data_IF_686724021263
#
_entry.id   IF_686724021263
#
_cell.length_a   1.000
_cell.length_b   1.000
_cell.length_c   1.000
_cell.angle_alpha   90.00
_cell.angle_beta   90.00
_cell.angle_gamma   90.00
#
_symmetry.space_group_name_H-M   'P 1'
#
loop_
_entity.id
_entity.type
_entity.pdbx_description
1 polymer ?
#
# COMPACT_ATOMS: atom_id res chain seq x y z
N UNK A 1 21.21 63.02 17.78
CA UNK A 1 20.36 64.22 18.27
C UNK A 1 19.34 64.41 16.97
N UNK A 2 18.44 63.24 17.05
CA UNK A 2 16.99 64.02 17.44
C UNK A 2 16.48 65.35 16.54
N UNK A 3 15.67 65.26 15.92
CA UNK A 3 14.13 64.73 16.78
C UNK A 3 12.87 65.21 15.12
N UNK A 4 11.85 64.14 15.05
CA UNK A 4 10.24 64.05 15.91
C UNK A 4 10.06 65.26 14.63
N UNK A 5 8.31 65.34 13.98
CA UNK A 5 7.41 64.19 14.18
C UNK A 5 6.17 64.96 12.96
N UNK A 6 5.54 64.46 12.68
CA UNK A 6 4.16 64.13 12.31
C UNK A 6 3.74 65.49 11.46
N UNK A 7 2.41 64.27 10.19
CA UNK A 7 1.42 64.67 10.20
C UNK A 7 1.05 65.73 9.22
N UNK A 8 0.56 65.47 7.60
CA UNK A 8 -0.45 66.17 7.17
C UNK A 8 -1.30 65.48 6.00
N UNK A 9 -2.25 64.78 6.71
CA UNK A 9 -3.08 63.73 6.09
C UNK A 9 -3.65 64.49 4.66
N UNK A 10 -3.54 64.11 3.29
CA UNK A 10 -4.52 64.63 2.31
C UNK A 10 -4.92 62.93 1.76
N UNK A 11 -6.17 63.10 1.92
CA UNK A 11 -7.03 61.67 1.31
C UNK A 11 -7.30 61.97 -0.19
N UNK A 12 -7.39 60.97 -0.86
CA UNK A 12 -8.34 61.69 -2.58
C UNK A 12 -8.72 60.41 -2.17
N UNK A 13 -10.05 60.23 -2.40
CA UNK A 13 -11.25 59.73 -3.51
C UNK A 13 -11.58 58.41 -3.64
N UNK A 14 -12.58 58.44 -2.62
CA UNK A 14 -13.61 57.23 -2.78
C UNK A 14 -13.59 56.84 -4.13
N UNK A 15 -13.32 55.85 -5.24
CA UNK A 15 -13.58 55.22 -6.42
C UNK A 15 -14.30 53.94 -5.95
N UNK A 16 -15.49 53.71 -6.50
CA UNK A 16 -16.57 52.76 -6.58
C UNK A 16 -16.18 51.41 -6.49
N UNK A 17 -16.28 50.72 -5.57
CA UNK A 17 -16.11 48.78 -6.10
C UNK A 17 -16.91 48.81 -7.47
N UNK A 18 -16.29 48.05 -8.46
CA UNK A 18 -16.73 47.43 -9.29
C UNK A 18 -17.15 46.00 -9.12
N UNK A 19 -18.37 46.27 -7.88
CA UNK A 19 -19.50 45.07 -7.93
C UNK A 19 -19.94 44.78 -9.42
N UNK A 20 -19.22 44.29 -10.06
CA UNK A 20 -20.01 42.91 -11.77
C UNK A 20 -19.41 42.03 -11.26
N UNK A 21 -20.07 41.30 -10.78
CA UNK A 21 -19.80 39.62 -10.50
C UNK A 21 -20.65 39.08 -11.82
N UNK A 22 -19.33 38.94 -12.72
CA UNK A 22 -20.13 38.52 -13.92
C UNK A 22 -20.26 36.95 -13.66
N UNK A 23 -21.83 36.61 -13.68
CA UNK A 23 -22.53 35.71 -13.44
C UNK A 23 -22.74 34.73 -15.18
N UNK A 24 -20.83 33.95 -15.54
CA UNK A 24 -20.21 33.20 -16.18
C UNK A 24 -19.37 32.59 -16.34
N UNK A 25 -19.44 31.86 -15.30
CA UNK A 25 -18.37 30.43 -15.20
C UNK A 25 -19.36 29.43 -14.25
N UNK A 26 -20.43 28.99 -15.03
CA UNK A 26 -21.28 27.83 -14.38
C UNK A 26 -20.76 26.55 -15.22
N UNK A 27 -19.35 26.30 -15.74
CA UNK A 27 -19.01 25.80 -16.85
C UNK A 27 -18.14 24.79 -15.84
N UNK A 28 -17.44 24.85 -15.13
CA UNK A 28 -16.58 24.50 -14.32
C UNK A 28 -17.14 22.73 -13.69
N UNK A 29 -17.29 22.31 -14.82
CA UNK A 29 -18.07 20.71 -14.44
C UNK A 29 -17.61 20.29 -12.89
N UNK A 30 -18.62 19.92 -11.44
CA UNK A 30 -18.00 19.42 -10.71
C UNK A 30 -15.93 18.62 -11.40
N UNK A 31 -15.04 18.90 -10.97
CA UNK A 31 -13.98 18.44 -11.08
C UNK A 31 -14.13 17.09 -9.65
N UNK A 32 -14.09 16.26 -10.51
CA UNK A 32 -14.58 14.75 -9.90
C UNK A 32 -12.91 14.98 -9.16
N UNK A 33 -12.56 14.92 -7.76
CA UNK A 33 -11.70 14.56 -7.05
C UNK A 33 -11.02 13.12 -7.65
N UNK A 34 -10.36 13.46 -9.11
CA UNK A 34 -9.72 11.90 -9.51
C UNK A 34 -8.70 11.46 -7.92
N UNK A 35 -9.17 10.96 -6.99
CA UNK A 35 -8.70 10.25 -6.23
C UNK A 35 -7.86 9.17 -6.50
N UNK A 36 -6.84 9.73 -6.64
CA UNK A 36 -5.63 8.39 -7.34
C UNK A 36 -5.04 7.57 -5.80
N UNK A 37 -6.20 6.78 -6.17
CA UNK A 37 -6.22 5.32 -5.17
C UNK A 37 -4.70 4.51 -5.64
N UNK A 38 -3.75 4.83 -4.18
CA UNK A 38 -2.87 4.73 -3.67
C UNK A 38 -2.97 2.81 -3.06
N UNK A 39 -1.09 2.76 -2.60
CA UNK A 39 -1.09 1.36 -2.10
C UNK A 39 -1.62 1.53 -0.84
N UNK A 40 -1.67 2.99 0.02
CA UNK A 40 -2.15 2.96 1.10
C UNK A 40 -3.25 2.98 1.63
N UNK A 41 -4.49 3.29 0.50
CA UNK A 41 -5.79 2.92 0.64
C UNK A 41 -6.13 1.64 0.40
N UNK A 42 -5.13 1.05 0.25
CA UNK A 42 -5.75 -0.71 0.08
C UNK A 42 -5.47 -1.67 1.80
N UNK A 43 -6.01 -2.43 1.97
CA UNK A 43 -5.81 -3.27 3.01
C UNK A 43 -4.67 -4.46 2.82
N UNK A 44 -3.33 -4.00 3.54
CA UNK A 44 -2.04 -4.70 3.27
C UNK A 44 -2.14 -6.27 2.67
N UNK A 45 -2.78 -6.67 3.33
CA UNK A 45 -2.89 -8.67 2.68
C UNK A 45 -3.60 -8.79 1.53
N UNK A 46 -4.99 -8.17 1.59
CA UNK A 46 -5.07 -8.17 -0.52
C UNK A 46 -4.45 -7.88 -1.35
N UNK A 47 -3.46 -7.00 -1.02
CA UNK A 47 -2.61 -5.75 -1.96
C UNK A 47 -1.42 -7.18 -1.84
N UNK A 48 -1.27 -7.29 -1.14
CA UNK A 48 0.36 -8.51 -1.06
C UNK A 48 0.08 -9.60 -1.64
N UNK A 49 -0.96 -10.32 -1.61
CA UNK A 49 -1.83 -11.47 -2.29
C UNK A 49 -2.01 -10.86 -3.66
N UNK A 50 -2.61 -10.08 -4.03
CA UNK A 50 -2.67 -9.89 -5.25
C UNK A 50 -1.03 -9.63 -6.48
N UNK A 51 -0.49 -8.72 -5.54
CA UNK A 51 0.63 -8.55 -6.14
C UNK A 51 1.50 -10.08 -6.13
N UNK A 52 1.42 -10.60 -5.53
CA UNK A 52 2.37 -11.63 -5.31
C UNK A 52 1.75 -12.57 -6.61
N UNK A 53 0.82 -12.67 -6.81
CA UNK A 53 -0.36 -13.47 -8.01
C UNK A 53 0.27 -12.85 -9.38
N UNK A 54 0.19 -11.56 -9.39
CA UNK A 54 0.77 -10.99 -10.82
C UNK A 54 2.09 -10.95 -11.00
N UNK A 55 3.46 -10.79 -9.79
CA UNK A 55 4.89 -11.66 -10.11
C UNK A 55 5.04 -12.93 -10.36
N UNK A 56 4.20 -13.60 -9.85
CA UNK A 56 4.08 -14.73 -10.45
C UNK A 56 3.61 -15.17 -12.01
N UNK A 57 2.67 -14.50 -12.50
CA UNK A 57 2.00 -14.61 -13.60
C UNK A 57 3.18 -14.26 -14.54
N UNK A 58 3.63 -13.28 -14.11
CA UNK A 58 5.17 -12.13 -14.83
C UNK A 58 6.02 -13.05 -15.15
N UNK A 59 6.47 -14.52 -14.37
CA UNK A 59 7.76 -15.41 -14.24
C UNK A 59 8.66 -14.53 -14.56
N UNK A 60 9.34 -13.28 -14.47
CA UNK A 60 10.09 -12.53 -14.09
C UNK A 60 11.36 -12.66 -13.43
N UNK A 61 10.33 -13.08 -12.45
CA UNK A 61 11.75 -13.05 -10.68
C UNK A 61 12.39 -14.65 -11.13
N UNK A 62 13.62 -14.44 -10.56
CA UNK A 62 14.53 -15.90 -10.81
C UNK A 62 14.43 -15.98 -8.99
N UNK A 63 13.58 -16.86 -9.12
CA UNK A 63 13.31 -17.96 -7.93
C UNK A 63 15.05 -18.33 -7.37
N UNK A 64 15.29 -18.60 -6.30
CA UNK A 64 16.74 -19.21 -5.91
C UNK A 64 16.49 -20.59 -5.99
N UNK A 65 17.54 -21.20 -6.09
CA UNK A 65 16.89 -22.71 -6.25
C UNK A 65 17.17 -23.50 -4.85
N UNK A 66 17.25 -22.82 -3.81
CA UNK A 66 17.39 -23.16 -2.44
C UNK A 66 15.90 -22.34 -1.66
N UNK A 67 15.61 -22.04 -2.14
CA UNK A 67 14.41 -21.55 -1.81
C UNK A 67 12.94 -22.65 -1.49
N UNK A 68 13.03 -23.60 -1.81
CA UNK A 68 12.48 -24.66 -1.09
C UNK A 68 13.16 -25.53 0.02
N UNK A 69 14.53 -25.27 0.28
CA UNK A 69 14.89 -26.31 1.98
C UNK A 69 15.20 -24.72 3.08
N UNK A 70 15.59 -23.49 2.66
CA UNK A 70 15.53 -22.42 3.68
C UNK A 70 14.19 -22.13 4.57
N UNK A 71 14.95 -21.89 5.82
CA UNK A 71 14.13 -21.08 6.54
C UNK A 71 13.97 -19.52 6.19
N UNK A 72 13.18 -19.17 6.39
CA UNK A 72 13.27 -17.18 6.33
C UNK A 72 13.85 -16.55 7.31
N UNK A 73 14.41 -17.29 8.27
CA UNK A 73 14.93 -16.64 9.52
C UNK A 73 15.90 -17.07 10.54
N UNK A 74 16.30 -16.65 11.61
CA UNK A 74 17.37 -17.54 12.43
C UNK A 74 16.28 -18.04 13.48
N UNK A 75 15.16 -17.11 13.56
CA UNK A 75 14.26 -17.36 14.70
C UNK A 75 13.26 -18.23 14.33
N UNK A 76 13.09 -18.42 13.07
CA UNK A 76 11.59 -19.38 12.65
C UNK A 76 12.63 -20.50 12.89
N UNK A 77 11.25 -22.02 13.03
CA UNK A 77 11.35 -23.12 13.34
C UNK A 77 11.77 -24.25 12.61
N UNK A 78 10.84 -23.52 11.38
CA UNK A 78 10.39 -24.37 10.18
C UNK A 78 10.57 -23.55 9.13
N UNK A 79 10.42 -24.50 8.10
CA UNK A 79 10.12 -23.47 6.67
C UNK A 79 8.96 -23.37 5.90
N UNK A 80 8.79 -22.51 5.58
CA UNK A 80 7.22 -21.85 4.76
C UNK A 80 6.74 -23.37 4.21
N UNK A 81 5.26 -23.27 4.79
CA UNK A 81 4.51 -24.26 4.06
C UNK A 81 4.00 -24.04 2.58
N UNK A 82 3.56 -22.89 2.46
CA UNK A 82 3.62 -21.91 0.98
C UNK A 82 4.94 -22.44 0.03
N UNK A 83 4.35 -22.83 -1.05
CA UNK A 83 5.44 -22.92 -2.08
C UNK A 83 5.81 -21.85 -2.85
N UNK A 84 4.71 -20.60 -2.71
CA UNK A 84 4.80 -19.37 -3.53
C UNK A 84 5.62 -18.39 -2.21
N UNK A 85 6.00 -18.49 -1.14
CA UNK A 85 6.06 -18.11 -0.58
C UNK A 85 7.11 -16.50 -0.67
N UNK A 86 7.95 -16.93 -1.54
CA UNK A 86 9.11 -16.08 -2.54
C UNK A 86 8.29 -14.83 -3.09
N UNK A 87 7.43 -15.27 -3.61
CA UNK A 87 6.93 -14.19 -4.34
C UNK A 87 6.03 -13.20 -3.37
N UNK A 88 5.39 -14.17 -2.02
CA UNK A 88 4.47 -13.18 -0.69
C UNK A 88 5.51 -12.20 -0.30
N UNK A 89 6.38 -12.60 -0.30
CA UNK A 89 7.71 -12.16 0.33
C UNK A 89 8.62 -10.76 -0.56
N UNK A 90 8.19 -11.02 -1.93
CA UNK A 90 8.47 -10.09 -2.68
C UNK A 90 7.52 -8.81 -2.86
N UNK A 91 6.48 -8.89 -2.80
CA UNK A 91 5.14 -8.11 -2.76
C UNK A 91 5.50 -7.59 -1.10
N UNK A 92 5.44 -7.85 -0.28
CA UNK A 92 5.50 -7.45 1.02
C UNK A 92 6.81 -6.42 0.86
N UNK A 93 7.89 -6.73 0.29
CA UNK A 93 9.10 -6.17 0.75
C UNK A 93 9.04 -4.86 -0.57
N UNK A 94 8.38 -4.71 -1.54
CA UNK A 94 8.00 -3.57 -2.61
C UNK A 94 6.81 -2.80 -1.84
N UNK A 95 6.01 -3.10 -1.29
CA UNK A 95 5.10 -2.35 -0.45
C UNK A 95 5.85 -1.86 0.39
N UNK A 96 6.48 -2.42 1.36
CA UNK A 96 7.48 -1.94 2.88
C UNK A 96 7.85 -0.63 2.07
N UNK A 97 8.78 -0.83 0.92
CA UNK A 97 9.77 -0.01 0.01
C UNK A 97 9.24 1.27 -0.74
N UNK A 98 7.99 0.79 -1.15
CA UNK A 98 7.24 2.07 -1.44
C UNK A 98 6.68 2.85 -0.46
N UNK A 99 6.39 2.47 0.97
CA UNK A 99 6.23 3.44 1.58
C UNK A 99 6.76 3.78 2.59
N UNK A 100 8.17 3.79 2.62
CA UNK A 100 9.61 4.33 3.32
C UNK A 100 10.45 4.92 2.08
N UNK A 101 10.20 4.98 1.30
CA UNK A 101 10.88 6.08 -0.04
C UNK A 101 12.05 5.35 -0.06
N UNK A 102 13.73 5.25 0.88
CA UNK A 102 14.61 4.54 1.01
C UNK A 102 15.05 3.62 2.02
N UNK A 103 15.22 2.63 1.46
CA UNK A 103 15.57 1.41 2.93
C UNK A 103 16.48 0.53 2.10
N UNK A 104 17.56 0.31 3.66
CA UNK A 104 18.38 -0.40 3.30
C UNK A 104 17.75 -2.33 3.69
N UNK A 105 18.94 -2.69 3.76
CA UNK A 105 19.02 -5.07 3.64
C UNK A 105 18.58 -4.69 5.45
N UNK A 106 19.39 -4.01 6.27
CA UNK A 106 19.17 -4.31 7.61
C UNK A 106 17.80 -3.97 8.14
N UNK A 107 17.07 -2.97 7.62
CA UNK A 107 16.09 -2.17 8.12
C UNK A 107 15.13 -3.25 7.79
N UNK A 108 15.12 -4.15 6.43
CA UNK A 108 13.91 -4.75 5.90
C UNK A 108 14.56 -6.27 6.51
N UNK A 109 15.55 -6.88 7.19
CA UNK A 109 15.71 -7.82 8.18
C UNK A 109 15.39 -8.01 9.51
N UNK A 110 15.14 -6.31 9.96
CA UNK A 110 14.40 -6.21 10.99
C UNK A 110 12.90 -5.91 11.39
N UNK A 111 12.86 -5.52 10.06
CA UNK A 111 11.31 -5.69 9.92
C UNK A 111 10.55 -6.87 9.55
N UNK A 112 11.09 -7.88 8.77
CA UNK A 112 10.52 -9.17 8.45
C UNK A 112 11.56 -10.02 10.15
N UNK A 113 11.94 -9.67 11.10
CA UNK A 113 12.52 -10.35 12.03
C UNK A 113 11.33 -10.64 12.90
N UNK A 114 11.76 -11.41 14.04
CA UNK A 114 10.51 -11.51 14.98
C UNK A 114 11.20 -12.25 16.22
N UNK A 115 10.44 -12.46 17.12
CA UNK A 115 10.81 -13.13 18.65
C UNK A 115 11.04 -14.34 18.00
N UNK A 116 12.30 -14.93 18.68
CA UNK A 116 12.88 -16.31 18.52
C UNK A 116 12.58 -16.69 19.83
N UNK A 117 11.84 -18.01 20.01
CA UNK A 117 11.92 -18.36 21.21
C UNK A 117 13.32 -19.04 21.20
N UNK A 118 13.72 -19.06 22.53
CA UNK A 118 15.06 -19.37 23.58
C UNK A 118 14.74 -20.91 24.12
N UNK A 119 13.62 -22.06 24.33
CA UNK A 119 13.24 -22.59 25.42
C UNK A 119 13.14 -22.09 26.27
N UNK A 120 13.64 -22.04 27.42
CA UNK A 120 13.29 -22.21 28.85
C UNK A 120 13.72 -20.51 29.12
N UNK A 121 14.47 -20.16 28.23
CA UNK A 121 15.40 -18.62 28.20
C UNK A 121 14.26 -17.65 27.57
N UNK A 122 13.67 -16.38 28.11
CA UNK A 122 12.95 -15.29 27.58
C UNK A 122 13.52 -14.65 26.11
N UNK A 123 12.30 -14.90 25.64
CA UNK A 123 12.07 -14.54 24.31
C UNK A 123 12.88 -13.35 23.74
N UNK A 124 13.73 -12.91 22.62
CA UNK A 124 14.64 -12.13 21.73
C UNK A 124 14.20 -11.67 20.62
N UNK A 125 14.16 -10.46 19.83
CA UNK A 125 14.01 -10.32 18.77
C UNK A 125 15.00 -10.49 18.14
N UNK A 126 14.82 -11.67 16.79
CA UNK A 126 16.44 -12.10 16.09
C UNK A 126 15.67 -11.73 14.46
N UNK A 127 16.93 -10.99 13.84
CA UNK A 127 16.32 -10.37 12.54
C UNK A 127 16.14 -11.94 11.39
N UNK A 128 15.61 -11.26 10.29
CA UNK A 128 15.31 -12.38 9.23
C UNK A 128 16.63 -12.43 8.51
N UNK A 129 16.50 -13.69 7.61
CA UNK A 129 17.89 -14.12 7.20
C UNK A 129 18.27 -12.79 6.10
N UNK A 130 19.04 -12.18 6.00
CA UNK A 130 19.53 -11.74 5.28
C UNK A 130 19.91 -11.70 3.47
N UNK A 131 20.10 -13.08 3.29
CA UNK A 131 20.19 -13.51 2.15
C UNK A 131 18.50 -13.69 1.35
N UNK A 132 17.95 -14.09 1.97
CA UNK A 132 16.64 -13.83 1.43
C UNK A 132 16.38 -12.54 1.13
N UNK A 133 16.14 -12.03 1.86
CA UNK A 133 15.91 -10.22 1.76
C UNK A 133 16.86 -9.66 0.08
N UNK A 134 18.12 -10.34 0.20
CA UNK A 134 19.28 -9.62 -1.09
C UNK A 134 18.46 -9.95 -2.07
N UNK A 135 18.45 -11.50 -2.48
CA UNK A 135 18.24 -11.95 -3.47
C UNK A 135 16.41 -11.42 -3.83
N UNK A 136 15.29 -11.41 -2.82
CA UNK A 136 14.31 -10.52 -3.38
C UNK A 136 14.48 -8.96 -4.06
N UNK A 137 15.16 -8.51 -2.88
CA UNK A 137 16.03 -7.16 -3.74
C UNK A 137 15.91 -7.27 -5.01
N UNK A 138 17.39 -7.78 -5.07
CA UNK A 138 17.89 -8.36 -6.50
C UNK A 138 17.40 -8.38 -7.61
N UNK A 139 16.03 -9.98 -7.23
CA UNK A 139 15.02 -9.45 -8.43
C UNK A 139 14.13 -8.80 -8.86
N UNK A 140 13.84 -7.80 -7.99
CA UNK A 140 13.25 -6.89 -7.73
C UNK A 140 13.89 -5.75 -9.10
N UNK A 141 15.11 -5.44 -8.30
CA UNK A 141 15.94 -4.40 -9.19
C UNK A 141 15.85 -5.18 -10.62
N UNK A 142 16.08 -6.33 -10.95
CA UNK A 142 15.96 -7.23 -12.41
C UNK A 142 15.24 -6.55 -13.30
N UNK A 143 13.66 -7.12 -12.46
CA UNK A 143 12.15 -6.40 -13.35
C UNK A 143 12.06 -5.02 -13.50
N UNK A 144 12.87 -4.44 -13.00
CA UNK A 144 13.37 -2.69 -13.05
C UNK A 144 11.91 -1.98 -12.05
N UNK A 145 11.39 -3.06 -11.00
CA UNK A 145 10.58 -2.35 -10.01
C UNK A 145 11.21 -1.63 -8.73
N UNK A 146 12.48 -1.81 -8.64
CA UNK A 146 13.69 -0.86 -7.84
C UNK A 146 14.45 -0.19 -8.33
N UNK A 147 14.80 0.23 -7.82
CA UNK A 147 16.66 0.90 -8.38
C UNK A 147 17.11 1.13 -7.25
N UNK A 148 18.80 1.81 -7.47
CA UNK A 148 19.68 2.26 -6.43
C UNK A 148 19.59 3.87 -6.18
N UNK A 149 19.43 4.00 -4.71
CA UNK A 149 19.23 5.52 -4.39
C UNK A 149 20.42 5.46 -4.26
N UNK A 150 20.97 7.26 -4.83
CA UNK A 150 22.08 8.01 -5.08
C UNK A 150 22.65 8.21 -3.31
N UNK A 151 21.37 8.01 -2.15
CA UNK A 151 21.77 8.27 -0.30
C UNK A 151 22.15 6.84 -0.22
N UNK A 152 21.92 5.86 -0.93
CA UNK A 152 22.11 4.71 -0.34
C UNK A 152 20.73 3.87 -0.40
N UNK A 153 20.79 2.64 -0.08
CA UNK A 153 19.73 1.65 0.00
C UNK A 153 18.89 1.28 -1.43
N UNK A 154 18.04 1.24 -1.47
CA UNK A 154 16.80 0.99 -2.76
C UNK A 154 15.65 1.91 -2.60
N UNK A 155 14.70 2.72 -3.49
CA UNK A 155 13.88 3.43 -3.96
C UNK A 155 12.89 2.59 -5.11
N UNK A 156 11.98 2.51 -4.77
CA UNK A 156 10.76 2.12 -6.18
C UNK A 156 10.89 3.27 -7.34
N UNK A 157 11.09 2.68 -8.58
CA UNK A 157 11.37 3.19 -9.69
C UNK A 157 9.78 3.55 -9.98
N UNK A 158 10.04 4.92 -11.33
CA UNK A 158 8.92 5.19 -11.32
C UNK A 158 7.86 3.89 -12.60
N UNK A 159 8.60 3.35 -12.80
CA UNK A 159 7.73 2.32 -13.50
C UNK A 159 6.83 1.49 -12.22
N UNK A 160 8.02 0.79 -11.78
CA UNK A 160 7.91 0.29 -10.10
C UNK A 160 6.40 1.28 -9.52
N UNK A 161 6.45 1.93 -9.75
CA UNK A 161 5.44 2.93 -8.63
C UNK A 161 4.29 2.97 -9.51
N UNK A 162 4.28 2.96 -10.99
CA UNK A 162 3.09 2.62 -11.96
C UNK A 162 2.74 1.75 -11.66
N UNK A 163 3.31 0.10 -11.67
CA UNK A 163 2.86 -1.27 -11.61
C UNK A 163 2.13 -1.62 -10.27
N UNK A 164 2.48 -0.51 -9.23
CA UNK A 164 2.11 -1.16 -7.87
C UNK A 164 0.62 -0.01 -7.66
N UNK A 165 0.74 0.88 -8.39
CA UNK A 165 -0.38 1.92 -8.01
C UNK A 165 -1.77 1.34 -9.03
N UNK A 166 -0.98 0.89 -9.80
CA UNK A 166 -2.17 0.34 -11.30
C UNK A 166 -3.45 -1.07 -10.09
N UNK A 167 -2.45 -1.81 -9.81
CA UNK A 167 -2.44 -3.03 -8.74
C UNK A 167 -3.36 -2.89 -7.47
N UNK A 168 -2.52 -1.54 -7.05
CA UNK A 168 -3.53 -1.09 -5.57
C UNK A 168 -5.35 -0.59 -6.04
N UNK A 169 -5.59 0.11 -7.39
CA UNK A 169 -6.57 0.30 -7.90
C UNK A 169 -7.65 -0.82 -8.62
N UNK A 170 -7.10 -2.43 -8.98
CA UNK A 170 -7.06 -3.38 -9.04
C UNK A 170 -8.09 -3.60 -7.64
N UNK A 171 -7.29 -4.39 -6.94
CA UNK A 171 -7.28 -4.77 -5.69
C UNK A 171 -8.36 -3.98 -4.96
N UNK A 172 -8.82 -2.44 -5.21
CA UNK A 172 -9.96 -1.66 -4.49
C UNK A 172 -11.52 -1.71 -5.09
N UNK A 173 -11.12 -2.07 -6.64
CA UNK A 173 -12.38 -2.76 -7.22
C UNK A 173 -13.12 -4.18 -7.07
N UNK A 174 -11.38 -5.08 -6.97
CA UNK A 174 -11.83 -6.06 -6.31
C UNK A 174 -12.87 -6.75 -4.97
N UNK A 175 -12.08 -5.66 -3.95
CA UNK A 175 -12.25 -5.25 -3.07
C UNK A 175 -14.42 -5.21 -2.55
N UNK A 176 -14.46 -4.19 -3.51
CA UNK A 176 -16.12 -3.36 -3.54
C UNK A 176 -16.51 -4.47 -4.35
N UNK A 177 -16.38 -5.01 -5.36
CA UNK A 177 -17.60 -5.88 -5.74
C UNK A 177 -17.85 -7.10 -4.95
N UNK A 178 -16.68 -8.19 -4.29
CA UNK A 178 -16.48 -8.54 -2.59
C UNK A 178 -17.56 -7.77 -2.04
N UNK A 179 -17.45 -6.78 -1.51
CA UNK A 179 -18.45 -6.24 -0.28
C UNK A 179 -20.09 -6.18 -0.94
N UNK A 180 -20.26 -6.03 -2.58
CA UNK A 180 -21.24 -6.05 -3.43
C UNK A 180 -22.06 -7.51 -3.13
N UNK A 181 -20.97 -8.66 -3.67
CA UNK A 181 -21.68 -9.52 -3.65
C UNK A 181 -21.98 -10.20 -2.63
N UNK A 182 -21.31 -10.31 -1.38
CA UNK A 182 -21.51 -10.25 -0.05
C UNK A 182 -22.94 -9.88 0.76
N UNK A 183 -23.04 -8.67 0.24
CA UNK A 183 -24.57 -7.83 0.60
C UNK A 183 -25.88 -8.21 0.27
N UNK A 184 -25.64 -8.67 -1.38
CA UNK A 184 -26.60 -9.60 -2.29
C UNK A 184 -26.88 -11.05 -1.68
N UNK A 185 -26.20 -11.73 -1.24
CA UNK A 185 -26.02 -12.73 -0.72
C UNK A 185 -26.96 -13.16 0.99
N UNK A 186 -26.39 -11.80 1.61
CA UNK A 186 -27.14 -11.58 2.94
C UNK A 186 -28.65 -11.04 2.84
N UNK A 187 -28.85 -10.53 1.53
CA UNK A 187 -30.87 -10.01 1.43
C UNK A 187 -31.23 -11.03 1.04
N UNK A 188 -30.83 -12.22 0.23
CA UNK A 188 -31.16 -13.64 -0.50
C UNK A 188 -31.64 -14.84 0.73
N UNK A 189 -30.67 -14.41 2.02
CA UNK A 189 -31.00 -15.52 3.24
C UNK A 189 -32.44 -15.08 3.89
N UNK A 190 -32.22 -13.28 3.83
CA UNK A 190 -33.59 -12.94 5.21
C UNK A 190 -34.87 -12.89 4.08
N UNK A 191 -34.90 -12.84 3.09
CA UNK A 191 -36.22 -13.58 2.41
C UNK A 191 -36.82 -14.47 2.64
N UNK A 192 -35.80 -15.92 2.74
CA UNK A 192 -35.73 -17.20 2.87
C UNK A 192 -36.71 -17.20 4.29
N UNK A 193 -36.85 -16.46 5.22
CA UNK A 193 -37.59 -16.65 6.95
C UNK A 193 -38.65 -15.92 7.16
N UNK A 194 -38.96 -15.14 6.04
CA UNK A 194 -40.55 -14.54 6.18
C UNK A 194 -41.65 -15.90 5.56
N UNK A 195 -41.10 -17.05 5.13
CA UNK A 195 -42.05 -17.90 4.66
C UNK A 195 -42.95 -19.22 5.25
N UNK A 196 -42.19 -18.87 6.79
CA UNK A 196 -42.31 -20.37 7.84
C UNK A 196 -43.40 -20.09 8.63
N UNK A 197 -44.01 -18.89 9.08
CA UNK A 197 -44.72 -18.66 10.38
C UNK A 197 -46.42 -18.71 9.83
N UNK A 198 -46.85 -20.26 9.19
CA UNK A 198 -48.43 -20.02 9.00
C UNK A 198 -49.12 -21.95 9.00
N UNK A 199 -48.71 -22.74 10.08
CA UNK A 199 -49.40 -23.67 9.39
C UNK A 199 -48.96 -24.20 10.97
N UNK A 200 -50.09 -24.23 12.09
CA UNK A 200 -50.07 -24.88 13.31
C UNK A 200 -51.11 -24.28 13.58
N UNK A 201 -52.61 -24.31 13.19
CA UNK A 201 -54.12 -24.39 13.29
C UNK A 201 -54.20 -25.22 12.83
N UNK A 202 -54.79 -27.20 14.01
CA UNK A 202 -55.75 -27.57 14.19
C UNK A 202 -55.93 -29.02 14.89
#
# INVERSE_FOLDING_TARGET
MAELLRSSQTAPALLPYPHTFTLQDQSRSPQEDHFIMGVRDVPADAFITAYANHLKRAGKIEVPTWADTVKTGKGKELAPYDPDWFYVRAAALARHIYLRKAVGLSSLMKYQGGAQNRGFRPAKHADASGSVQRKVVQGLEGIGVLEKDPKGGRRISQDGMRDVDRIATAVSEQLRAQEEEDEDDEDDDEDEDEDNEDDDDE
#
